data_IF_462345790653
#
_entry.id   IF_462345790653
#
_cell.length_a   1.000
_cell.length_b   1.000
_cell.length_c   1.000
_cell.angle_alpha   90.00
_cell.angle_beta   90.00
_cell.angle_gamma   90.00
#
_symmetry.space_group_name_H-M   'P 1'
#
loop_
_entity.id
_entity.type
_entity.pdbx_description
1 polymer ?
#
# COMPACT_ATOMS: atom_id res chain seq x y z
N UNK A 1 -37.88 -34.91 -22.71
CA UNK A 1 -38.31 -35.63 -22.16
C UNK A 1 -36.94 -35.78 -21.26
N UNK A 2 -37.07 -35.10 -20.18
CA UNK A 2 -35.65 -35.01 -18.88
C UNK A 2 -35.74 -36.28 -18.60
N UNK A 3 -34.58 -37.10 -18.09
CA UNK A 3 -34.50 -38.40 -17.46
C UNK A 3 -34.48 -38.02 -15.97
N UNK A 4 -35.16 -38.48 -15.20
CA UNK A 4 -34.64 -38.32 -13.70
C UNK A 4 -33.33 -38.75 -13.28
N UNK A 5 -32.94 -37.99 -12.65
CA UNK A 5 -31.41 -38.21 -12.56
C UNK A 5 -31.92 -39.02 -10.85
N UNK A 6 -31.54 -40.08 -10.56
CA UNK A 6 -31.55 -40.96 -9.67
C UNK A 6 -31.00 -40.09 -8.36
N UNK A 7 -31.35 -39.80 -6.88
CA UNK A 7 -30.64 -39.27 -5.76
C UNK A 7 -29.78 -40.61 -5.30
N UNK A 8 -28.32 -39.94 -5.45
CA UNK A 8 -27.81 -41.22 -4.82
C UNK A 8 -27.57 -41.03 -3.06
N UNK A 9 -27.79 -41.57 -2.49
CA UNK A 9 -27.97 -41.48 -0.99
C UNK A 9 -26.26 -41.11 -0.44
N UNK A 10 -25.74 -40.37 0.45
CA UNK A 10 -24.47 -40.25 1.17
C UNK A 10 -24.37 -41.73 1.88
N UNK A 11 -24.96 -42.85 2.35
CA UNK A 11 -24.81 -44.31 2.84
C UNK A 11 -25.08 -45.27 1.55
N UNK A 12 -24.95 -44.87 0.27
CA UNK A 12 -24.44 -45.59 -0.76
C UNK A 12 -23.34 -45.78 -1.39
N UNK A 13 -22.62 -44.97 -1.27
CA UNK A 13 -21.18 -44.43 -1.60
C UNK A 13 -20.19 -45.33 -1.11
N UNK A 14 -19.15 -45.97 -1.96
CA UNK A 14 -17.78 -46.36 -1.31
C UNK A 14 -17.13 -45.73 -0.30
N UNK A 15 -16.85 -46.65 0.93
CA UNK A 15 -15.93 -46.29 1.91
C UNK A 15 -14.98 -44.83 1.39
N UNK A 16 -14.00 -45.39 0.51
CA UNK A 16 -13.02 -44.29 0.31
C UNK A 16 -13.89 -43.08 -0.43
N UNK A 17 -14.49 -43.14 -0.77
CA UNK A 17 -15.05 -41.91 -1.65
C UNK A 17 -15.99 -41.22 -0.66
N UNK A 18 -16.52 -41.67 0.64
CA UNK A 18 -17.05 -40.74 1.38
C UNK A 18 -16.25 -40.11 2.47
N UNK A 19 -14.83 -41.26 2.95
CA UNK A 19 -13.61 -39.88 3.14
C UNK A 19 -13.47 -39.09 2.62
N UNK A 20 -13.18 -39.13 1.14
CA UNK A 20 -12.39 -38.43 0.59
C UNK A 20 -13.03 -37.03 0.50
N UNK A 21 -14.72 -37.14 0.23
CA UNK A 21 -15.80 -36.10 0.46
C UNK A 21 -15.70 -35.26 1.47
N UNK A 22 -15.50 -36.05 3.13
CA UNK A 22 -15.66 -35.48 4.38
C UNK A 22 -14.32 -34.88 4.30
N UNK A 23 -13.07 -35.20 4.08
CA UNK A 23 -11.86 -34.26 3.91
C UNK A 23 -11.79 -32.97 3.32
N UNK A 24 -12.60 -33.69 1.66
CA UNK A 24 -12.97 -32.33 1.10
C UNK A 24 -13.95 -31.48 2.01
N UNK A 25 -15.01 -31.24 2.36
CA UNK A 25 -16.10 -30.46 3.33
C UNK A 25 -14.96 -29.96 3.98
N UNK A 26 -14.80 -30.41 4.59
CA UNK A 26 -13.44 -30.31 5.86
C UNK A 26 -12.48 -28.99 5.47
N UNK A 27 -11.74 -29.32 4.58
CA UNK A 27 -10.83 -28.37 3.81
C UNK A 27 -11.36 -27.07 3.13
N UNK A 28 -12.48 -27.31 2.68
CA UNK A 28 -13.97 -26.42 2.59
C UNK A 28 -14.21 -25.57 4.11
N UNK A 29 -14.60 -25.73 5.32
CA UNK A 29 -14.79 -25.31 6.07
C UNK A 29 -13.48 -25.00 6.30
N UNK A 30 -12.39 -25.05 6.50
CA UNK A 30 -11.21 -25.13 7.22
C UNK A 30 -10.73 -23.53 6.52
N UNK A 31 -10.88 -23.43 4.94
CA UNK A 31 -10.75 -22.60 4.23
C UNK A 31 -11.65 -21.32 4.73
N UNK A 32 -13.20 -21.47 5.12
CA UNK A 32 -13.69 -20.91 5.34
C UNK A 32 -13.74 -19.97 6.58
N UNK A 33 -13.58 -20.75 7.65
CA UNK A 33 -12.86 -20.41 9.02
C UNK A 33 -11.57 -19.21 8.59
N UNK A 34 -10.75 -19.95 8.46
CA UNK A 34 -9.66 -19.17 7.71
C UNK A 34 -9.44 -17.86 7.32
N UNK A 35 -10.36 -17.92 6.09
CA UNK A 35 -10.45 -16.67 5.30
C UNK A 35 -11.56 -15.75 6.39
N UNK A 36 -12.46 -16.25 6.92
CA UNK A 36 -13.57 -15.51 8.19
C UNK A 36 -12.40 -14.64 9.10
N UNK A 37 -11.52 -15.53 9.84
CA UNK A 37 -10.24 -15.37 10.63
C UNK A 37 -9.67 -13.96 9.96
N UNK A 38 -9.06 -14.11 9.13
CA UNK A 38 -7.89 -13.17 8.12
C UNK A 38 -8.64 -11.89 8.13
N UNK A 39 -10.47 -12.03 7.60
CA UNK A 39 -11.12 -10.87 7.65
C UNK A 39 -11.46 -10.03 8.79
N UNK A 40 -11.90 -10.84 9.90
CA UNK A 40 -11.54 -10.48 11.28
C UNK A 40 -10.55 -9.58 11.65
N UNK A 41 -8.93 -9.79 10.90
CA UNK A 41 -8.26 -9.41 11.65
C UNK A 41 -7.81 -8.41 10.77
N UNK A 42 -8.23 -8.37 9.92
CA UNK A 42 -8.06 -7.00 8.71
C UNK A 42 -8.97 -6.27 9.30
N UNK A 43 -10.70 -6.57 9.54
CA UNK A 43 -11.87 -5.32 9.61
C UNK A 43 -11.43 -4.54 11.19
N UNK A 44 -10.70 -5.60 11.92
CA UNK A 44 -10.11 -5.15 13.32
C UNK A 44 -9.22 -3.95 13.51
N UNK A 45 -8.57 -3.72 11.94
CA UNK A 45 -7.37 -3.18 12.20
C UNK A 45 -6.03 -4.02 12.83
N UNK A 46 -5.54 -5.38 12.89
CA UNK A 46 -5.30 -6.16 14.02
C UNK A 46 -4.07 -6.43 13.18
N UNK A 47 -4.16 -6.62 12.19
CA UNK A 47 -2.83 -6.85 11.12
C UNK A 47 -1.89 -6.03 10.95
N UNK A 48 -2.73 -4.86 11.03
CA UNK A 48 -1.98 -3.72 11.28
C UNK A 48 -1.35 -3.22 12.59
N UNK A 49 -2.37 -3.64 13.85
CA UNK A 49 -1.61 -4.02 14.87
C UNK A 49 -0.16 -4.53 15.46
N UNK A 50 -0.31 -5.56 14.71
CA UNK A 50 0.55 -6.80 14.79
C UNK A 50 1.65 -6.71 14.25
N UNK A 51 1.83 -6.13 12.80
CA UNK A 51 2.60 -5.67 11.62
C UNK A 51 3.58 -4.27 12.74
N UNK A 52 3.02 -3.68 13.06
CA UNK A 52 3.34 -2.29 14.23
C UNK A 52 3.99 -2.70 15.46
N UNK A 53 3.67 -3.71 15.90
CA UNK A 53 3.95 -4.76 16.96
C UNK A 53 5.47 -5.20 16.80
N UNK A 54 5.03 -6.47 15.85
CA UNK A 54 6.61 -7.21 15.14
C UNK A 54 6.27 -7.25 13.97
N UNK A 55 7.27 -6.40 13.69
CA UNK A 55 7.91 -5.78 12.30
C UNK A 55 8.20 -7.44 11.53
N UNK A 56 8.68 -8.50 11.94
CA UNK A 56 8.67 -9.75 11.39
C UNK A 56 7.36 -10.10 10.94
N UNK A 57 6.53 -9.98 11.81
CA UNK A 57 5.03 -10.35 11.15
C UNK A 57 4.25 -9.36 9.76
N UNK A 58 5.10 -8.15 9.61
CA UNK A 58 4.68 -7.43 8.66
C UNK A 58 3.96 -8.54 7.32
N UNK A 59 5.02 -9.35 7.05
CA UNK A 59 4.31 -10.26 5.80
C UNK A 59 2.72 -10.33 5.83
N UNK A 60 2.46 -11.01 7.16
CA UNK A 60 1.20 -10.67 7.20
C UNK A 60 -0.09 -9.92 6.34
N UNK A 61 1.12 -8.54 6.08
CA UNK A 61 -0.31 -7.54 5.46
C UNK A 61 0.14 -7.53 3.94
N UNK A 62 0.57 -8.82 3.62
CA UNK A 62 0.90 -8.83 2.50
C UNK A 62 -0.05 -10.24 1.69
N UNK A 63 -0.33 -11.35 2.88
CA UNK A 63 -1.38 -12.05 2.50
C UNK A 63 -2.58 -11.74 2.06
N UNK A 64 -3.38 -10.46 2.44
CA UNK A 64 -4.55 -10.16 1.54
C UNK A 64 -4.05 -10.26 -0.47
N UNK A 65 -2.85 -9.00 -0.27
CA UNK A 65 -2.46 -8.64 -1.80
C UNK A 65 -2.09 -9.95 -2.78
N UNK A 66 -1.21 -11.28 -1.98
CA UNK A 66 -1.53 -12.27 -2.90
C UNK A 66 -2.35 -13.34 -3.34
N UNK A 67 -3.42 -12.67 -2.45
CA UNK A 67 -4.90 -13.52 -3.30
C UNK A 67 -5.78 -12.84 -3.96
N UNK A 68 -5.05 -11.76 -4.15
CA UNK A 68 -6.30 -10.85 -5.43
C UNK A 68 -5.73 -11.55 -7.00
N UNK A 69 -5.83 -12.31 -7.07
CA UNK A 69 -6.47 -13.09 -8.46
C UNK A 69 -6.34 -12.27 -9.58
N UNK A 70 -7.17 -11.16 -9.18
CA UNK A 70 -7.66 -10.59 -10.17
C UNK A 70 -6.70 -9.46 -10.75
N UNK A 71 -6.31 -9.22 -10.25
CA UNK A 71 -5.18 -8.21 -10.68
C UNK A 71 -3.49 -8.95 -10.57
N UNK A 72 -3.97 -9.82 -10.46
CA UNK A 72 -2.77 -10.56 -11.53
C UNK A 72 -1.56 -10.04 -12.98
N UNK A 73 -3.13 -9.74 -14.21
CA UNK A 73 -2.32 -9.12 -15.20
C UNK A 73 -1.82 -7.68 -14.74
N UNK A 74 -1.88 -7.10 -14.13
CA UNK A 74 -1.72 -6.00 -14.00
C UNK A 74 -0.23 -6.07 -13.08
N UNK A 75 0.24 -6.94 -12.91
CA UNK A 75 1.01 -6.91 -11.37
C UNK A 75 2.76 -7.26 -12.74
N UNK A 76 2.00 -7.70 -13.72
CA UNK A 76 3.76 -8.06 -15.00
C UNK A 76 3.19 -7.24 -16.33
N UNK A 77 2.13 -5.74 -15.82
CA UNK A 77 2.30 -5.08 -16.81
C UNK A 77 3.36 -3.62 -16.72
N UNK A 78 3.73 -3.15 -17.94
CA UNK A 78 4.25 -1.69 -17.24
C UNK A 78 3.20 -1.44 -16.76
N UNK A 79 3.72 -0.26 -15.50
CA UNK A 79 2.61 0.97 -15.32
C UNK A 79 2.92 1.73 -15.89
N UNK A 80 1.14 2.87 -16.36
CA UNK A 80 0.77 3.76 -16.92
C UNK A 80 1.03 5.59 -16.06
N UNK A 81 1.11 4.92 -15.31
CA UNK A 81 1.88 5.45 -14.09
C UNK A 81 2.40 7.23 -14.83
N UNK A 82 2.58 8.24 -14.08
CA UNK A 82 3.82 8.98 -14.17
C UNK A 82 4.57 8.63 -13.60
N UNK A 83 5.79 8.47 -13.87
CA UNK A 83 6.96 7.68 -13.04
C UNK A 83 8.31 9.11 -12.90
N UNK A 84 8.26 9.55 -11.55
CA UNK A 84 8.96 10.47 -10.46
C UNK A 84 10.05 9.02 -9.89
N UNK A 85 11.02 10.04 -10.23
CA UNK A 85 12.53 9.73 -9.14
C UNK A 85 13.13 10.73 -8.35
N UNK A 86 13.54 9.89 -7.36
CA UNK A 86 14.51 10.93 -6.09
C UNK A 86 15.44 10.22 -6.06
N UNK A 87 16.92 10.94 -6.46
CA UNK A 87 18.27 10.78 -6.32
C UNK A 87 18.66 11.41 -4.89
N UNK A 88 19.06 10.83 -3.90
CA UNK A 88 19.46 11.32 -2.71
C UNK A 88 20.93 10.49 -2.41
N UNK A 89 21.67 11.20 -1.43
CA UNK A 89 23.18 10.54 -1.04
C UNK A 89 22.69 9.72 0.01
N UNK A 90 22.88 8.02 -0.85
CA UNK A 90 22.45 7.01 0.21
C UNK A 90 22.83 6.72 1.91
N UNK A 91 23.96 7.75 1.90
CA UNK A 91 24.89 7.80 3.51
C UNK A 91 23.44 8.73 4.58
N UNK A 92 22.85 9.39 3.67
CA UNK A 92 21.72 10.50 4.49
C UNK A 92 20.71 9.64 3.94
N UNK A 93 20.22 8.89 3.46
CA UNK A 93 19.11 8.16 3.00
C UNK A 93 18.73 7.25 4.14
N UNK A 94 20.56 6.13 4.50
CA UNK A 94 20.53 5.47 5.74
C UNK A 94 20.42 5.86 7.03
N UNK A 95 20.85 7.30 7.56
CA UNK A 95 21.18 7.70 8.44
C UNK A 95 19.86 8.47 8.79
N UNK A 96 18.60 8.79 7.79
CA UNK A 96 17.04 9.23 8.07
C UNK A 96 16.24 7.92 8.47
N UNK A 97 16.47 6.84 8.03
CA UNK A 97 15.92 5.57 7.71
C UNK A 97 16.15 5.15 9.61
N UNK A 98 17.08 5.02 10.32
CA UNK A 98 17.26 5.00 11.51
C UNK A 98 16.88 6.00 12.18
N UNK A 99 16.34 6.61 11.85
CA UNK A 99 15.76 7.97 12.74
C UNK A 99 14.11 7.52 12.93
N UNK A 100 13.76 7.27 11.60
CA UNK A 100 12.22 6.97 11.49
C UNK A 100 12.21 5.57 11.92
N UNK A 101 13.12 4.56 12.76
CA UNK A 101 12.69 3.20 13.24
C UNK A 101 12.28 3.36 14.41
N UNK A 102 11.16 4.40 14.86
CA UNK A 102 10.50 4.28 16.13
C UNK A 102 9.79 3.31 16.61
N UNK A 103 9.01 2.53 15.84
CA UNK A 103 7.85 2.05 15.98
C UNK A 103 6.54 2.29 15.99
N UNK A 104 5.23 2.23 16.11
CA UNK A 104 4.41 2.40 15.97
C UNK A 104 3.76 4.06 17.12
N UNK A 105 3.66 4.61 16.26
CA UNK A 105 3.71 6.61 17.12
C UNK A 105 2.67 7.45 15.92
N UNK A 106 1.74 7.82 16.56
CA UNK A 106 0.91 9.58 16.08
C UNK A 106 1.58 9.97 16.85
N UNK A 107 1.29 12.01 16.22
CA UNK A 107 1.87 13.08 16.56
C UNK A 107 3.41 12.98 17.00
N UNK A 108 4.24 11.87 16.38
CA UNK A 108 5.81 11.94 17.05
C UNK A 108 6.89 11.89 16.35
N UNK A 109 6.59 12.44 15.12
CA UNK A 109 7.57 12.34 13.79
C UNK A 109 9.33 12.45 14.90
N UNK A 110 10.09 11.85 14.95
CA UNK A 110 11.44 12.14 15.32
C UNK A 110 12.09 13.49 14.97
N UNK A 111 12.52 14.29 16.28
CA UNK A 111 12.54 15.81 15.79
C UNK A 111 13.73 15.67 14.55
N UNK A 112 14.64 14.46 15.10
CA UNK A 112 15.96 14.04 13.92
C UNK A 112 15.71 14.07 12.46
N UNK A 113 14.56 12.80 12.48
CA UNK A 113 13.75 12.85 11.11
C UNK A 113 13.55 14.07 10.28
N UNK A 114 12.85 15.18 10.81
CA UNK A 114 11.71 15.91 10.52
C UNK A 114 12.63 17.28 9.66
N UNK A 115 13.57 16.63 9.35
CA UNK A 115 14.50 17.61 8.48
C UNK A 115 14.77 17.23 7.21
N UNK A 116 14.97 18.57 5.68
CA UNK A 116 15.12 18.57 4.80
C UNK A 116 16.38 17.80 4.50
N UNK A 117 16.43 17.32 3.16
CA UNK A 117 17.91 16.18 3.01
C UNK A 117 17.37 16.74 1.27
N UNK A 118 18.89 17.57 1.11
CA UNK A 118 19.32 18.18 -0.35
C UNK A 118 18.78 16.36 -1.23
N UNK A 119 18.41 16.68 -2.53
CA UNK A 119 18.22 15.76 -3.62
C UNK A 119 17.97 16.36 -4.74
N UNK A 120 17.96 15.50 -5.57
CA UNK A 120 17.40 15.91 -7.29
C UNK A 120 15.98 14.79 -7.20
N UNK A 121 15.33 15.61 -8.20
CA UNK A 121 13.63 15.13 -8.36
C UNK A 121 14.30 15.17 -9.77
N UNK A 122 13.43 13.84 -10.15
CA UNK A 122 13.77 13.53 -11.59
C UNK A 122 12.31 12.98 -12.26
N UNK A 123 11.69 13.66 -13.29
CA UNK A 123 10.36 14.01 -13.98
C UNK A 123 10.86 14.39 -15.63
N UNK A 124 10.28 12.72 -16.38
CA UNK A 124 10.88 12.50 -17.86
C UNK A 124 11.95 13.57 -18.36
N UNK A 125 13.05 12.37 -17.20
CA UNK A 125 14.52 12.85 -18.02
C UNK A 125 15.25 14.77 -17.48
N UNK A 126 13.93 15.48 -17.18
CA UNK A 126 14.27 16.51 -16.50
C UNK A 126 14.77 16.67 -14.80
N UNK A 127 15.86 17.31 -14.24
CA UNK A 127 16.12 17.10 -12.86
C UNK A 127 15.72 18.48 -12.83
N UNK A 128 15.39 18.44 -11.04
CA UNK A 128 14.75 19.56 -10.23
C UNK A 128 15.78 19.71 -9.09
N UNK A 129 16.41 20.42 -8.52
CA UNK A 129 16.84 20.73 -7.44
C UNK A 129 16.21 20.81 -6.43
N UNK A 130 15.90 19.74 -5.26
CA UNK A 130 15.03 19.67 -4.10
C UNK A 130 15.50 19.55 -3.04
N UNK A 131 14.65 19.47 -1.79
CA UNK A 131 14.82 18.87 -0.76
C UNK A 131 13.54 18.35 -0.07
N UNK A 132 14.13 16.88 0.71
CA UNK A 132 13.10 16.19 0.73
C UNK A 132 13.08 16.03 2.23
N UNK A 133 12.06 15.88 2.82
CA UNK A 133 11.53 15.22 4.37
C UNK A 133 10.54 14.15 4.02
N UNK A 134 10.89 12.82 5.07
CA UNK A 134 9.28 12.42 5.54
C UNK A 134 8.13 13.49 6.35
N UNK A 135 6.85 12.86 5.51
CA UNK A 135 6.01 13.80 5.66
C UNK A 135 4.79 12.82 6.30
N UNK A 136 4.30 13.57 7.21
CA UNK A 136 2.51 13.01 7.87
C UNK A 136 3.49 13.29 9.68
N UNK A 137 2.22 12.83 10.44
CA UNK A 137 2.48 12.63 11.63
C UNK A 137 2.42 11.67 11.90
N UNK A 138 1.95 10.73 11.98
CA UNK A 138 1.69 8.70 12.26
C UNK A 138 2.41 8.19 11.60
N UNK A 139 3.09 7.42 12.17
CA UNK A 139 4.62 6.18 11.63
C UNK A 139 3.96 5.41 10.39
N UNK A 140 2.55 5.15 9.88
CA UNK A 140 2.64 4.63 9.26
C UNK A 140 2.62 5.20 7.93
N UNK A 141 3.53 6.39 7.82
CA UNK A 141 3.93 7.77 6.79
C UNK A 141 5.61 7.57 7.01
N UNK A 142 6.27 7.37 7.93
CA UNK A 142 7.65 7.48 8.06
C UNK A 142 8.19 6.43 8.62
N UNK A 143 7.48 5.41 9.49
CA UNK A 143 8.41 4.25 10.35
C UNK A 143 8.59 2.82 9.58
N UNK A 144 7.70 3.23 8.16
CA UNK A 144 8.06 1.86 7.62
C UNK A 144 9.18 1.97 6.52
N UNK A 145 9.39 0.94 5.35
CA UNK A 145 9.87 1.21 4.56
C UNK A 145 9.54 1.93 3.46
N UNK A 146 7.93 1.80 3.23
CA UNK A 146 7.33 2.65 1.84
C UNK A 146 7.32 4.04 2.77
N UNK A 147 7.39 5.14 2.46
CA UNK A 147 7.52 6.46 3.18
C UNK A 147 6.48 7.25 2.35
N UNK A 148 5.73 8.60 2.83
CA UNK A 148 5.41 9.51 2.60
C UNK A 148 6.45 10.61 2.62
N UNK A 149 6.55 11.18 1.35
CA UNK A 149 7.01 12.24 1.24
C UNK A 149 6.94 13.48 1.09
N UNK A 150 7.64 14.57 1.24
CA UNK A 150 7.15 16.21 1.05
C UNK A 150 8.66 16.58 0.37
N UNK A 151 8.35 16.92 -1.00
CA UNK A 151 9.21 17.43 -1.99
C UNK A 151 9.30 18.74 -1.62
N UNK A 152 10.12 19.70 -1.50
CA UNK A 152 10.51 21.30 -1.95
C UNK A 152 11.38 21.73 -2.86
N UNK A 153 11.11 22.42 -3.87
CA UNK A 153 11.46 22.99 -5.16
C UNK A 153 12.67 24.06 -4.66
N UNK A 154 13.32 24.33 -5.11
CA UNK A 154 14.30 25.45 -5.68
C UNK A 154 12.91 26.51 -5.53
N UNK A 155 13.14 28.08 -5.62
CA UNK A 155 12.35 28.73 -6.08
C UNK A 155 12.28 29.33 -7.64
N UNK A 156 14.10 28.85 -8.10
CA UNK A 156 14.46 29.05 -9.04
C UNK A 156 13.67 28.20 -10.10
N UNK A 157 13.90 26.90 -9.93
CA UNK A 157 13.46 25.63 -10.22
C UNK A 157 12.32 25.06 -9.92
N UNK A 158 11.06 25.65 -9.92
CA UNK A 158 9.36 25.04 -9.81
C UNK A 158 9.27 23.67 -10.22
N UNK A 159 8.54 23.06 -10.03
CA UNK A 159 8.23 21.99 -10.88
C UNK A 159 6.84 22.24 -11.33
N UNK A 160 6.00 22.37 -12.85
CA UNK A 160 4.80 22.89 -13.07
C UNK A 160 4.35 23.87 -12.14
N UNK A 161 5.30 24.82 -12.02
CA UNK A 161 5.33 26.12 -11.09
C UNK A 161 4.67 25.73 -9.89
N UNK A 162 4.72 24.74 -9.03
CA UNK A 162 5.04 24.25 -7.70
C UNK A 162 5.82 24.22 -6.75
N UNK A 163 6.04 25.08 -5.82
CA UNK A 163 7.16 25.26 -4.71
C UNK A 163 7.04 23.81 -3.92
N UNK A 164 6.12 22.94 -4.16
CA UNK A 164 6.31 21.97 -2.83
C UNK A 164 4.88 20.96 -3.54
N UNK A 165 5.34 19.41 -3.62
CA UNK A 165 5.06 18.56 -3.72
C UNK A 165 5.07 17.26 -2.50
N UNK A 166 3.66 16.32 -2.52
CA UNK A 166 3.38 15.69 -1.48
C UNK A 166 3.39 14.05 -1.85
N UNK A 167 4.20 13.36 -1.77
CA UNK A 167 3.79 11.93 -1.92
C UNK A 167 3.58 11.23 -0.69
N UNK A 168 2.05 11.02 -1.19
CA UNK A 168 1.07 10.34 0.22
C UNK A 168 0.83 8.71 -0.32
N UNK A 169 1.07 7.85 1.05
CA UNK A 169 0.93 6.44 0.46
C UNK A 169 -0.31 6.07 -0.04
N UNK A 170 -0.86 5.75 -0.84
CA UNK A 170 -2.20 5.42 -1.21
C UNK A 170 -2.93 4.79 -0.28
N UNK A 171 -2.60 4.01 0.12
CA UNK A 171 -3.28 3.02 1.52
C UNK A 171 -4.25 4.17 2.41
N UNK A 172 -3.35 5.15 2.88
CA UNK A 172 -3.35 6.22 3.71
C UNK A 172 -4.44 7.23 3.26
N UNK A 173 -5.00 7.14 2.42
CA UNK A 173 -6.06 7.82 1.68
C UNK A 173 -6.94 6.66 0.50
N UNK A 174 -7.28 5.52 1.48
CA UNK A 174 -7.98 4.31 1.06
C UNK A 174 -7.92 4.43 -0.48
N UNK A 175 -7.05 4.69 -1.26
CA UNK A 175 -6.68 4.71 -2.23
C UNK A 175 -7.51 5.33 -3.28
N UNK A 176 -8.83 5.50 -3.59
CA UNK A 176 -9.76 5.96 -4.33
C UNK A 176 -10.63 6.78 -3.74
N UNK A 177 -10.67 6.68 -2.29
CA UNK A 177 -11.64 7.79 -1.68
C UNK A 177 -11.49 8.88 -1.84
N UNK A 178 -10.18 9.63 -1.84
CA UNK A 178 -9.59 10.92 -1.47
C UNK A 178 -9.81 11.34 -3.56
N UNK A 179 -9.31 10.70 -4.21
CA UNK A 179 -9.13 11.04 -5.50
C UNK A 179 -10.98 11.30 -5.55
N UNK A 180 -11.86 10.78 -5.08
CA UNK A 180 -13.45 10.50 -5.95
C UNK A 180 -13.74 11.32 -5.15
N UNK A 181 -13.47 12.01 -3.91
CA UNK A 181 -14.04 13.39 -3.02
C UNK A 181 -13.41 14.55 -3.99
N UNK A 182 -12.36 14.31 -4.70
CA UNK A 182 -11.88 15.84 -5.00
C UNK A 182 -12.65 15.69 -6.48
N UNK A 183 -12.62 14.72 -6.95
CA UNK A 183 -13.43 14.61 -8.45
C UNK A 183 -14.86 15.12 -7.95
N UNK A 184 -15.99 15.42 -7.12
CA UNK A 184 -17.32 14.84 -6.82
C UNK A 184 -17.22 16.49 -6.52
N UNK A 185 -16.32 17.20 -5.67
CA UNK A 185 -15.99 18.38 -5.08
C UNK A 185 -15.92 19.17 -6.25
N UNK A 186 -14.70 19.19 -7.07
CA UNK A 186 -14.46 19.80 -8.40
C UNK A 186 -15.91 19.92 -9.10
N UNK A 187 -16.68 18.78 -9.32
CA UNK A 187 -18.31 19.00 -10.17
C UNK A 187 -19.40 19.71 -9.09
N UNK A 188 -19.19 20.08 -8.16
CA UNK A 188 -19.93 20.91 -7.27
C UNK A 188 -19.29 22.31 -7.23
N UNK A 189 -18.26 22.38 -7.87
CA UNK A 189 -17.57 23.92 -8.06
C UNK A 189 -16.62 24.10 -7.17
N UNK A 190 -16.32 23.31 -6.25
CA UNK A 190 -15.21 23.66 -5.16
C UNK A 190 -14.01 23.45 -5.40
N UNK A 191 -13.11 24.30 -5.04
CA UNK A 191 -11.44 24.43 -5.09
C UNK A 191 -11.21 23.07 -4.31
N UNK A 192 -10.40 22.56 -4.61
CA UNK A 192 -9.51 20.81 -4.10
C UNK A 192 -7.71 20.94 -5.06
N UNK A 193 -7.25 19.99 -4.14
CA UNK A 193 -5.63 19.72 -4.61
C UNK A 193 -6.00 19.05 -5.57
N UNK A 194 -5.03 19.59 -6.76
CA UNK A 194 -4.38 18.36 -7.85
C UNK A 194 -3.98 17.33 -7.12
N UNK A 195 -4.24 15.82 -7.52
CA UNK A 195 -4.50 14.89 -7.26
C UNK A 195 -3.93 13.86 -8.38
N UNK A 196 -2.78 12.99 -8.29
CA UNK A 196 -3.11 11.93 -9.12
C UNK A 196 -1.76 10.67 -8.58
N UNK A 197 -2.01 9.74 -8.96
CA UNK A 197 -1.31 8.67 -8.67
C UNK A 197 0.17 8.21 -9.83
N UNK A 198 1.36 8.15 -9.04
CA UNK A 198 2.27 8.12 -9.40
C UNK A 198 3.41 6.83 -9.00
N UNK A 199 4.07 6.68 -9.99
CA UNK A 199 5.16 5.31 -9.75
C UNK A 199 6.22 6.25 -9.01
N UNK A 200 6.90 5.92 -7.38
CA UNK A 200 7.86 6.61 -6.80
C UNK A 200 9.19 5.68 -7.25
N UNK A 201 10.45 5.99 -7.74
CA UNK A 201 11.50 5.26 -7.38
C UNK A 201 12.89 5.90 -6.96
N UNK A 202 12.98 5.77 -5.90
CA UNK A 202 14.59 6.48 -4.86
C UNK A 202 15.82 5.52 -5.48
N UNK A 203 16.25 6.55 -5.63
CA UNK A 203 17.94 6.00 -6.40
C UNK A 203 17.88 4.68 -7.20
N UNK A 204 16.35 4.67 -7.67
CA UNK A 204 16.43 3.87 -9.15
C UNK A 204 16.03 2.75 -8.75
N UNK A 205 15.54 2.20 -7.50
CA UNK A 205 14.51 1.14 -6.90
C UNK A 205 13.23 1.68 -6.42
#
# INVERSE_FOLDING_TARGET
>A
MFKKIKKIKFNELPRIWRRRLVIFLFLIVLIFMVSGFLFWLEYTGRDEAMAYKYKELSIINYLPKILDVYFLPLMFGKSQLPGYEIVIDKNKLDELYKETDIGYCCNCLPEEADKYINAQFIFEGKSYPASIKPRGDCSNHWGYEKKSWRIKFDDEALFSGEKQLDLIIPSDREFVAEYLNNYRAKKFGLVVPEMKFVELKINGI
#
